data_IF_757934204370
#
_entry.id   IF_757934204370
#
_cell.length_a   1.000
_cell.length_b   1.000
_cell.length_c   1.000
_cell.angle_alpha   90.00
_cell.angle_beta   90.00
_cell.angle_gamma   90.00
#
_symmetry.space_group_name_H-M   'P 1'
#
loop_
_entity.id
_entity.type
_entity.pdbx_description
1 polymer ?
#
# COMPACT_ATOMS: atom_id res chain seq x y z
N UNK A 1 16.83 1.19 12.46
CA UNK A 1 15.98 0.38 11.38
C UNK A 1 15.23 1.20 10.17
N UNK A 2 15.64 0.87 9.33
CA UNK A 2 15.27 1.43 7.87
C UNK A 2 13.55 1.37 7.72
N UNK A 3 12.31 1.77 8.71
CA UNK A 3 10.92 1.55 8.61
C UNK A 3 10.59 2.02 6.86
N UNK A 4 10.18 0.67 6.60
CA UNK A 4 9.29 0.80 5.28
C UNK A 4 8.32 2.08 5.41
N UNK A 5 8.78 3.13 4.87
CA UNK A 5 7.69 4.36 4.65
C UNK A 5 6.82 3.21 3.54
N UNK A 6 5.46 3.69 4.64
CA UNK A 6 4.03 3.34 3.75
C UNK A 6 3.87 4.03 2.80
N UNK A 7 4.29 5.14 1.83
CA UNK A 7 4.65 5.97 0.73
C UNK A 7 5.13 5.20 -0.24
N UNK A 8 6.60 5.00 0.19
CA UNK A 8 7.04 3.85 -1.03
C UNK A 8 6.74 2.63 -1.48
N UNK A 9 6.00 1.80 -0.19
CA UNK A 9 5.27 0.65 -0.04
C UNK A 9 3.72 0.78 -1.39
N UNK A 10 3.30 1.83 -0.94
CA UNK A 10 2.21 2.50 -1.86
C UNK A 10 2.92 2.89 -3.20
N UNK A 11 3.60 3.52 -3.68
CA UNK A 11 4.06 3.91 -4.78
C UNK A 11 4.48 2.44 -5.59
N UNK A 12 5.46 1.83 -5.06
CA UNK A 12 6.01 0.43 -5.90
C UNK A 12 4.53 -0.25 -5.92
N UNK A 13 3.71 -0.25 -5.36
CA UNK A 13 2.23 -1.11 -5.18
C UNK A 13 1.56 -0.58 -7.31
N UNK A 14 1.38 1.00 -6.71
CA UNK A 14 0.28 1.74 -7.82
C UNK A 14 1.07 1.52 -9.30
N UNK A 15 2.85 1.64 -9.35
CA UNK A 15 3.79 1.49 -10.30
C UNK A 15 3.56 -0.10 -10.65
N UNK A 16 3.54 -0.70 -9.93
CA UNK A 16 3.57 -2.39 -10.83
C UNK A 16 2.57 -2.63 -11.59
N UNK A 17 1.45 -2.43 -10.65
CA UNK A 17 0.18 -2.53 -11.56
C UNK A 17 -0.37 -1.86 -12.83
N UNK A 18 0.70 -0.22 -12.60
CA UNK A 18 0.30 0.26 -13.64
C UNK A 18 1.76 0.12 -15.28
N UNK A 19 2.84 -0.51 -14.46
CA UNK A 19 3.87 -0.98 -15.34
C UNK A 19 2.94 -2.44 -15.94
N UNK A 20 2.36 -3.62 -15.52
CA UNK A 20 1.98 -4.56 -16.26
C UNK A 20 0.63 -4.20 -16.94
N UNK A 21 -0.12 -3.37 -16.83
CA UNK A 21 -1.18 -3.04 -17.27
C UNK A 21 -0.50 -2.75 -18.49
N UNK A 22 0.57 -1.32 -18.74
CA UNK A 22 1.34 -0.88 -19.85
C UNK A 22 1.78 -1.81 -20.99
N UNK A 23 2.69 -2.97 -19.85
CA UNK A 23 2.96 -3.93 -20.60
C UNK A 23 2.16 -4.66 -21.59
N UNK A 24 1.21 -5.40 -21.08
CA UNK A 24 -0.55 -5.92 -21.60
C UNK A 24 -0.59 -5.47 -22.88
N UNK A 25 -0.77 -3.95 -22.95
CA UNK A 25 -1.41 -3.36 -23.81
C UNK A 25 0.12 -3.37 -25.40
N UNK A 26 1.01 -2.79 -24.32
CA UNK A 26 2.32 -2.56 -25.22
C UNK A 26 2.20 -3.90 -26.08
N UNK A 27 2.29 -5.28 -25.57
CA UNK A 27 2.38 -6.72 -26.13
C UNK A 27 0.60 -6.80 -27.44
N UNK A 28 -0.30 -6.29 -26.63
CA UNK A 28 -1.18 -6.71 -27.75
C UNK A 28 -1.13 -5.63 -28.67
N UNK A 29 -0.13 -4.30 -28.90
CA UNK A 29 0.15 -3.59 -29.23
C UNK A 29 0.48 -4.24 -30.89
N UNK A 30 1.93 -4.70 -30.40
CA UNK A 30 2.90 -5.24 -31.18
C UNK A 30 2.64 -6.53 -31.96
N UNK A 31 1.46 -7.45 -31.34
CA UNK A 31 0.60 -8.41 -31.91
C UNK A 31 -0.25 -7.94 -33.23
N UNK A 32 -1.47 -6.76 -32.79
CA UNK A 32 -2.12 -6.50 -33.80
C UNK A 32 -1.19 -5.81 -34.57
N UNK A 33 -0.34 -5.33 -34.76
CA UNK A 33 0.64 -4.82 -35.92
C UNK A 33 1.53 -5.60 -36.26
N UNK A 34 1.64 -6.87 -36.04
CA UNK A 34 2.19 -8.44 -36.78
C UNK A 34 0.95 -8.91 -37.21
N UNK A 35 -0.10 -9.37 -36.98
CA UNK A 35 -1.42 -9.47 -37.75
C UNK A 35 -1.96 -8.53 -38.86
N UNK A 36 -1.88 -7.72 -38.65
CA UNK A 36 -2.29 -6.60 -39.53
C UNK A 36 -1.37 -6.59 -40.67
N UNK A 37 0.19 -6.75 -40.34
CA UNK A 37 1.07 -6.47 -41.67
C UNK A 37 0.85 -7.73 -42.06
N UNK A 38 1.06 -8.64 -41.35
CA UNK A 38 0.86 -10.51 -42.09
C UNK A 38 -0.17 -10.47 -43.18
N UNK A 39 -1.20 -9.79 -42.71
CA UNK A 39 -2.73 -9.88 -43.96
C UNK A 39 -2.50 -8.90 -44.69
N UNK A 40 -1.92 -7.98 -44.40
CA UNK A 40 -2.04 -7.05 -45.65
C UNK A 40 -0.71 -7.52 -47.03
N UNK A 41 0.26 -8.81 -46.09
CA UNK A 41 0.98 -8.51 -47.09
C UNK A 41 0.85 -9.95 -47.90
N UNK A 42 -0.17 -10.75 -47.23
CA UNK A 42 -1.14 -12.14 -47.96
C UNK A 42 -2.14 -11.60 -48.71
N UNK A 43 -2.77 -9.79 -48.82
CA UNK A 43 -3.10 -9.35 -49.43
C UNK A 43 -2.89 -9.04 -51.12
N UNK A 44 -2.00 -8.34 -50.47
CA UNK A 44 -0.59 -8.07 -51.87
C UNK A 44 0.08 -8.97 -52.63
N UNK A 45 0.12 -9.99 -51.96
CA UNK A 45 0.50 -11.50 -52.76
C UNK A 45 -0.96 -11.81 -53.74
N UNK A 46 -2.17 -11.95 -53.31
CA UNK A 46 -2.83 -11.65 -54.15
C UNK A 46 -3.30 -11.03 -55.68
N UNK A 47 -2.48 -9.63 -55.00
CA UNK A 47 -3.00 -8.23 -56.21
C UNK A 47 -1.60 -8.69 -57.19
N UNK A 48 -0.71 -9.48 -56.79
CA UNK A 48 0.49 -9.59 -57.33
C UNK A 48 0.22 -10.62 -58.57
N UNK A 49 -0.93 -11.71 -58.57
CA UNK A 49 -1.14 -12.64 -59.10
C UNK A 49 -1.96 -11.79 -60.61
N UNK A 50 -2.89 -10.54 -60.10
CA UNK A 50 -3.55 -9.92 -61.18
C UNK A 50 -2.23 -9.56 -62.35
N UNK A 51 -1.85 -9.00 -61.71
CA UNK A 51 -0.31 -8.11 -62.56
C UNK A 51 0.31 -9.49 -63.35
N UNK A 52 0.79 -10.13 -62.86
CA UNK A 52 1.76 -11.02 -63.54
C UNK A 52 1.44 -12.78 -64.04
N UNK A 53 0.13 -12.78 -63.68
CA UNK A 53 -0.41 -13.88 -64.32
C UNK A 53 -0.85 -14.07 -65.98
N UNK A 54 -1.07 -13.04 -65.78
CA UNK A 54 -1.23 -12.93 -67.82
C UNK A 54 0.41 -12.97 -68.64
N UNK A 55 1.51 -12.42 -67.78
CA UNK A 55 2.97 -12.21 -68.82
C UNK A 55 3.54 -13.84 -68.15
N UNK A 56 3.21 -14.47 -67.27
CA UNK A 56 3.80 -15.99 -66.92
C UNK A 56 2.97 -16.93 -67.67
N UNK A 57 2.23 -16.66 -67.70
CA UNK A 57 0.88 -17.82 -68.96
C UNK A 57 1.12 -17.88 -70.08
N UNK A 58 1.53 -16.64 -70.55
CA UNK A 58 2.11 -16.31 -72.03
C UNK A 58 3.25 -17.15 -72.12
N UNK A 59 4.46 -16.95 -71.25
CA UNK A 59 5.89 -17.68 -71.25
C UNK A 59 5.90 -18.89 -71.12
N UNK A 60 4.50 -19.44 -70.34
CA UNK A 60 5.23 -20.81 -70.10
C UNK A 60 4.06 -21.54 -71.57
N UNK A 61 2.78 -20.97 -71.80
CA UNK A 61 2.39 -21.31 -73.24
C UNK A 61 3.13 -21.37 -74.28
N UNK A 62 3.83 -20.35 -74.78
CA UNK A 62 4.82 -20.37 -75.48
C UNK A 62 6.19 -21.13 -75.59
N UNK A 63 6.49 -21.87 -74.25
CA UNK A 63 7.54 -22.21 -73.95
C UNK A 63 8.97 -21.63 -73.99
N UNK A 64 8.73 -20.28 -73.51
CA UNK A 64 10.09 -19.53 -73.51
C UNK A 64 10.04 -19.04 -72.04
N UNK A 65 10.82 -20.30 -71.22
CA UNK A 65 11.50 -20.42 -69.92
C UNK A 65 12.74 -19.30 -69.72
N UNK A 66 12.74 -18.37 -70.97
CA UNK A 66 13.86 -17.65 -70.21
C UNK A 66 12.94 -15.91 -69.93
N UNK A 67 12.04 -16.10 -70.60
CA UNK A 67 11.15 -15.02 -70.29
C UNK A 67 10.23 -15.58 -68.62
N UNK A 68 10.15 -16.58 -68.70
CA UNK A 68 9.55 -17.42 -66.96
C UNK A 68 10.36 -16.51 -66.30
N UNK A 69 11.62 -17.38 -66.00
CA UNK A 69 12.97 -16.65 -65.59
C UNK A 69 12.72 -15.46 -64.93
N UNK A 70 13.20 -14.56 -66.17
CA UNK A 70 13.34 -13.40 -65.90
C UNK A 70 11.74 -12.50 -65.28
N UNK A 71 10.85 -13.32 -65.68
CA UNK A 71 9.47 -12.51 -64.90
C UNK A 71 9.42 -12.87 -63.26
N UNK A 72 9.99 -14.01 -63.47
CA UNK A 72 9.74 -14.62 -61.79
C UNK A 72 11.04 -13.93 -60.76
N UNK A 73 12.19 -13.50 -61.21
CA UNK A 73 13.51 -12.75 -61.01
C UNK A 73 12.81 -11.27 -60.48
N UNK A 74 11.59 -10.74 -61.54
CA UNK A 74 10.70 -9.68 -60.94
C UNK A 74 10.32 -9.80 -59.65
N UNK A 75 9.44 -10.83 -59.75
CA UNK A 75 8.69 -11.24 -58.83
C UNK A 75 9.35 -11.13 -57.88
N UNK A 76 10.41 -11.91 -57.31
CA UNK A 76 11.28 -11.72 -56.35
C UNK A 76 12.06 -10.69 -55.79
N UNK A 77 12.51 -9.48 -57.09
CA UNK A 77 12.97 -8.69 -56.52
C UNK A 77 11.79 -7.43 -55.52
N UNK A 78 10.40 -8.00 -55.44
CA UNK A 78 9.42 -7.31 -54.69
C UNK A 78 10.54 -7.57 -53.24
N UNK A 79 10.36 -6.85 -52.26
CA UNK A 79 10.69 -6.81 -50.91
C UNK A 79 9.86 -7.68 -50.24
N UNK A 80 8.67 -8.15 -50.31
CA UNK A 80 7.59 -8.88 -49.53
C UNK A 80 7.79 -10.24 -50.23
N UNK A 81 8.89 -10.53 -51.34
CA UNK A 81 8.61 -12.03 -52.10
C UNK A 81 10.00 -12.48 -51.07
N UNK A 82 10.15 -13.51 -50.49
CA UNK A 82 11.12 -14.51 -50.26
C UNK A 82 11.47 -15.30 -51.34
N UNK A 83 10.24 -15.79 -51.40
CA UNK A 83 10.61 -17.04 -52.92
C UNK A 83 9.56 -16.98 -53.81
N UNK A 84 10.04 -17.57 -54.84
CA UNK A 84 8.81 -18.04 -55.90
C UNK A 84 8.92 -19.68 -56.29
N UNK A 85 8.21 -19.85 -56.80
CA UNK A 85 8.18 -21.30 -57.59
C UNK A 85 6.75 -21.23 -58.50
N UNK A 86 7.47 -21.33 -59.71
CA UNK A 86 7.02 -21.72 -61.23
C UNK A 86 6.80 -23.07 -61.67
N UNK A 87 5.46 -23.62 -61.90
CA UNK A 87 5.27 -24.92 -62.46
C UNK A 87 4.95 -24.91 -63.67
N UNK A 88 5.16 -26.08 -64.73
CA UNK A 88 4.40 -26.15 -65.99
C UNK A 88 2.94 -27.04 -65.83
N UNK A 89 2.35 -27.47 -66.81
CA UNK A 89 1.17 -28.07 -67.75
C UNK A 89 1.82 -29.19 -66.38
N UNK A 90 2.50 -30.10 -66.96
CA UNK A 90 3.21 -31.25 -66.26
C UNK A 90 3.59 -31.81 -64.62
N UNK A 91 3.55 -30.17 -63.66
CA UNK A 91 3.85 -29.91 -62.50
C UNK A 91 5.72 -30.29 -62.14
N UNK A 92 5.88 -30.03 -63.58
CA UNK A 92 7.47 -29.73 -63.35
C UNK A 92 7.83 -28.59 -62.91
N UNK A 93 9.11 -28.43 -62.12
CA UNK A 93 9.66 -27.10 -62.02
C UNK A 93 9.91 -26.31 -62.75
N UNK A 94 9.73 -24.93 -63.77
CA UNK A 94 10.53 -24.15 -64.57
C UNK A 94 11.56 -23.47 -63.75
N UNK A 95 11.03 -22.91 -62.74
CA UNK A 95 11.89 -21.80 -61.91
C UNK A 95 11.16 -22.04 -60.48
N UNK A 96 12.57 -21.98 -59.68
CA UNK A 96 12.40 -22.13 -58.21
C UNK A 96 13.50 -20.95 -58.15
N UNK A 97 13.11 -20.04 -57.01
CA UNK A 97 14.17 -18.63 -57.04
C UNK A 97 13.78 -18.02 -55.32
N UNK A 98 14.90 -17.38 -54.63
CA UNK A 98 14.30 -17.41 -53.32
C UNK A 98 15.26 -17.79 -52.28
N UNK A 99 15.24 -17.39 -50.93
CA UNK A 99 15.31 -18.01 -49.03
C UNK A 99 14.86 -18.94 -48.91
N UNK A 100 15.05 -20.20 -49.42
CA UNK A 100 14.16 -21.52 -48.92
C UNK A 100 14.31 -22.17 -49.89
N UNK A 101 15.44 -23.04 -50.05
CA UNK A 101 15.83 -23.76 -50.76
C UNK A 101 15.16 -25.53 -50.60
N UNK A 102 14.52 -25.96 -49.49
CA UNK A 102 14.18 -26.97 -48.86
C UNK A 102 12.11 -27.13 -49.00
N UNK A 103 11.50 -25.70 -50.27
CA UNK A 103 10.37 -25.70 -49.98
C UNK A 103 10.08 -26.89 -50.94
N UNK A 104 10.95 -27.77 -51.89
CA UNK A 104 10.34 -28.64 -52.70
C UNK A 104 9.82 -29.76 -52.05
N UNK A 105 10.35 -30.14 -50.36
CA UNK A 105 9.87 -31.11 -50.04
C UNK A 105 8.20 -31.09 -49.28
N UNK A 106 8.05 -29.92 -48.93
CA UNK A 106 6.82 -29.38 -48.22
C UNK A 106 5.73 -29.38 -49.24
N UNK A 107 5.75 -29.22 -49.94
CA UNK A 107 4.48 -28.70 -51.16
C UNK A 107 4.31 -29.49 -52.37
N UNK A 108 2.96 -30.39 -52.35
CA UNK A 108 2.46 -31.67 -53.33
C UNK A 108 3.18 -31.19 -54.73
N UNK A 109 3.75 -32.17 -55.32
CA UNK A 109 3.73 -31.92 -56.66
C UNK A 109 2.66 -31.89 -57.85
N UNK A 110 1.57 -31.99 -57.30
CA UNK A 110 0.16 -31.69 -57.46
C UNK A 110 -0.25 -30.44 -57.82
N UNK A 111 -0.27 -30.05 -59.28
CA UNK A 111 -0.90 -29.03 -59.15
C UNK A 111 -2.33 -28.27 -58.97
N UNK A 112 -1.79 -26.82 -58.48
CA UNK A 112 -3.28 -26.14 -57.74
C UNK A 112 -4.08 -25.81 -58.76
N UNK A 113 -5.69 -26.37 -58.81
CA UNK A 113 -6.46 -25.78 -59.69
C UNK A 113 -7.40 -24.94 -59.09
N UNK A 114 -7.32 -24.21 -57.72
CA UNK A 114 -7.76 -23.34 -57.27
C UNK A 114 -7.06 -22.57 -56.32
N UNK A 115 -7.16 -21.15 -56.04
CA UNK A 115 -6.67 -19.96 -55.17
C UNK A 115 -6.37 -20.73 -54.14
N UNK A 116 -5.04 -20.56 -53.17
CA UNK A 116 -4.61 -21.16 -51.64
C UNK A 116 -3.84 -20.37 -51.24
N UNK A 117 -4.42 -20.44 -49.85
CA UNK A 117 -3.38 -20.06 -48.61
C UNK A 117 -2.59 -20.79 -48.10
N UNK A 118 -1.23 -20.52 -48.62
CA UNK A 118 -0.20 -21.39 -47.78
C UNK A 118 0.40 -21.16 -46.77
N UNK A 119 0.27 -21.58 -44.82
CA UNK A 119 0.51 -21.35 -43.41
C UNK A 119 1.62 -22.26 -43.24
N UNK A 120 2.51 -22.46 -43.17
CA UNK A 120 3.47 -23.31 -42.71
C UNK A 120 4.50 -22.91 -40.95
N UNK A 121 3.38 -22.93 -39.88
CA UNK A 121 3.84 -22.94 -39.16
C UNK A 121 5.10 -23.12 -37.96
N UNK A 122 5.76 -24.31 -38.94
CA UNK A 122 7.01 -24.62 -38.28
C UNK A 122 8.07 -23.75 -38.67
N UNK A 123 8.07 -23.49 -40.20
CA UNK A 123 9.33 -22.80 -40.52
C UNK A 123 8.81 -20.85 -40.97
N UNK A 124 7.57 -20.51 -40.39
CA UNK A 124 7.58 -19.23 -40.46
C UNK A 124 7.15 -18.80 -42.00
N UNK A 125 7.19 -19.66 -42.92
CA UNK A 125 6.49 -19.07 -44.45
C UNK A 125 5.08 -19.36 -44.45
N UNK A 126 4.73 -17.83 -45.38
CA UNK A 126 3.26 -18.05 -45.95
C UNK A 126 2.87 -17.64 -47.14
N UNK A 127 2.24 -18.14 -47.74
CA UNK A 127 2.10 -17.82 -49.08
C UNK A 127 0.87 -18.12 -49.81
N UNK A 128 1.07 -17.62 -51.09
CA UNK A 128 -0.08 -17.58 -51.77
C UNK A 128 -0.23 -18.45 -53.58
N UNK A 129 -0.53 -19.73 -53.79
CA UNK A 129 -0.68 -20.21 -55.00
C UNK A 129 -1.41 -19.71 -55.75
N UNK A 130 -2.04 -20.33 -57.19
CA UNK A 130 -2.88 -19.62 -58.24
C UNK A 130 -2.09 -20.09 -59.71
N UNK A 131 -3.50 -21.25 -60.59
CA UNK A 131 -3.10 -21.39 -61.26
C UNK A 131 -3.26 -20.51 -62.32
N UNK A 132 -2.37 -20.94 -63.24
CA UNK A 132 -2.34 -19.95 -64.66
C UNK A 132 -2.81 -21.05 -65.63
N UNK A 133 -3.95 -19.95 -66.21
CA UNK A 133 -4.54 -20.47 -66.92
C UNK A 133 -4.82 -19.82 -68.38
N UNK A 134 -4.55 -20.14 -69.67
CA UNK A 134 -4.82 -19.48 -70.40
C UNK A 134 -5.67 -20.06 -71.62
N UNK A 135 -6.40 -18.82 -71.93
CA UNK A 135 -7.85 -18.99 -72.45
C UNK A 135 -7.46 -18.97 -74.12
N UNK A 136 -7.73 -19.72 -75.16
CA UNK A 136 -7.37 -19.74 -76.60
C UNK A 136 -8.73 -19.88 -77.46
N UNK A 137 -9.61 -19.86 -78.24
CA UNK A 137 -10.60 -19.89 -78.86
C UNK A 137 -11.72 -20.47 -77.96
N UNK A 138 -11.92 -20.02 -77.27
CA UNK A 138 -13.12 -20.15 -75.97
C UNK A 138 -12.51 -21.34 -75.34
N UNK A 139 -11.57 -22.43 -75.25
CA UNK A 139 -11.27 -23.00 -74.38
C UNK A 139 -10.24 -22.66 -73.25
N UNK A 140 -10.26 -22.92 -71.94
CA UNK A 140 -9.63 -22.51 -70.71
C UNK A 140 -8.78 -23.61 -70.89
N UNK A 141 -7.30 -23.32 -70.87
CA UNK A 141 -6.72 -24.64 -70.27
C UNK A 141 -5.51 -24.47 -69.63
N UNK A 142 -5.06 -25.31 -68.12
CA UNK A 142 -3.89 -24.73 -67.06
C UNK A 142 -2.67 -25.31 -68.42
N UNK A 143 -1.92 -24.32 -68.18
CA UNK A 143 -0.60 -24.40 -68.56
C UNK A 143 0.35 -24.25 -67.20
N UNK A 144 -0.13 -24.14 -65.72
CA UNK A 144 0.90 -24.34 -64.87
C UNK A 144 0.32 -23.94 -63.10
N UNK A 145 1.11 -23.49 -62.75
CA UNK A 145 0.95 -22.72 -61.27
C UNK A 145 2.04 -21.87 -60.76
N UNK A 146 2.06 -20.96 -60.13
CA UNK A 146 3.29 -20.23 -59.41
C UNK A 146 2.81 -19.86 -57.60
N UNK A 147 3.40 -20.80 -57.16
CA UNK A 147 3.77 -20.23 -55.70
C UNK A 147 4.49 -19.40 -55.23
N UNK A 148 4.12 -18.21 -54.72
CA UNK A 148 4.61 -16.87 -53.95
C UNK A 148 4.82 -17.46 -52.33
N UNK A 149 6.07 -16.96 -51.63
CA UNK A 149 6.40 -17.23 -50.77
C UNK A 149 6.73 -15.70 -49.69
N UNK A 150 6.28 -15.65 -48.73
CA UNK A 150 7.08 -14.51 -47.82
C UNK A 150 6.36 -15.08 -46.17
N UNK A 151 7.80 -14.57 -45.31
CA UNK A 151 8.55 -14.93 -44.33
C UNK A 151 7.47 -14.05 -42.97
N UNK A 152 7.75 -14.85 -41.88
CA UNK A 152 8.06 -14.10 -40.28
C UNK A 152 8.92 -12.69 -40.40
N UNK A 153 9.99 -13.07 -41.41
CA UNK A 153 11.06 -11.99 -40.78
C UNK A 153 10.97 -11.16 -42.29
N UNK A 154 10.31 -11.46 -43.31
CA UNK A 154 9.89 -9.94 -43.96
C UNK A 154 8.52 -9.07 -43.10
N UNK A 155 7.85 -9.85 -42.61
CA UNK A 155 7.14 -9.32 -41.38
C UNK A 155 7.72 -8.59 -40.58
N UNK A 156 8.72 -9.03 -39.76
CA UNK A 156 9.50 -8.15 -38.57
C UNK A 156 9.97 -6.91 -38.97
N UNK A 157 10.90 -7.32 -40.34
CA UNK A 157 11.51 -6.28 -41.50
C UNK A 157 10.62 -5.47 -41.86
N UNK A 158 9.69 -4.94 -41.84
CA UNK A 158 8.50 -4.11 -42.19
C UNK A 158 8.16 -3.39 -40.78
N UNK A 159 7.69 -4.01 -39.85
CA UNK A 159 7.34 -2.91 -38.51
C UNK A 159 8.37 -3.28 -37.31
N UNK A 160 9.35 -2.88 -38.35
CA UNK A 160 11.12 -2.70 -37.59
C UNK A 160 10.68 -1.60 -36.52
N UNK A 161 10.94 -0.77 -37.66
CA UNK A 161 10.65 0.94 -37.26
C UNK A 161 9.55 0.78 -36.63
N UNK A 162 8.43 0.79 -36.39
CA UNK A 162 6.66 0.87 -36.07
C UNK A 162 7.36 -0.13 -34.50
N UNK A 163 7.84 -0.78 -34.29
CA UNK A 163 8.11 -1.61 -33.10
C UNK A 163 9.06 -0.71 -32.26
N UNK A 164 10.00 -0.08 -32.85
CA UNK A 164 11.11 0.98 -31.87
C UNK A 164 10.21 1.88 -31.81
N UNK A 165 9.64 2.49 -32.45
CA UNK A 165 8.59 3.84 -32.08
C UNK A 165 7.29 3.34 -30.68
N UNK A 166 6.85 2.23 -31.01
CA UNK A 166 6.25 1.57 -29.47
C UNK A 166 6.68 1.51 -28.46
N UNK A 167 7.89 1.13 -28.61
CA UNK A 167 8.84 1.10 -27.29
C UNK A 167 9.56 2.07 -27.19
N UNK A 168 9.35 2.97 -27.92
CA UNK A 168 10.49 4.54 -27.77
C UNK A 168 9.06 5.24 -26.66
N UNK A 169 7.98 5.15 -27.52
CA UNK A 169 7.00 5.71 -26.81
C UNK A 169 6.41 5.02 -25.34
N UNK A 170 6.47 3.36 -25.39
CA UNK A 170 6.09 3.35 -24.27
C UNK A 170 7.02 3.78 -22.79
N UNK A 171 8.43 3.51 -23.52
CA UNK A 171 9.61 4.02 -22.36
C UNK A 171 9.27 5.51 -22.16
N UNK A 172 9.17 6.58 -22.86
CA UNK A 172 8.95 7.76 -22.54
C UNK A 172 7.92 7.96 -21.89
N UNK A 173 6.89 7.70 -21.60
CA UNK A 173 5.38 7.17 -21.31
C UNK A 173 5.45 6.63 -19.68
N UNK A 174 6.30 5.38 -19.53
CA UNK A 174 6.58 5.03 -18.69
C UNK A 174 7.44 6.07 -17.04
N UNK A 175 9.06 6.45 -17.85
CA UNK A 175 9.63 7.47 -17.36
C UNK A 175 9.00 8.69 -16.78
N UNK A 176 8.12 9.19 -17.67
CA UNK A 176 6.98 10.71 -17.59
C UNK A 176 6.62 10.41 -16.08
N UNK A 177 5.56 9.15 -16.31
CA UNK A 177 5.18 8.81 -15.34
C UNK A 177 5.37 8.29 -14.05
N UNK A 178 6.61 7.58 -13.91
CA UNK A 178 7.53 7.39 -12.65
C UNK A 178 7.77 8.91 -12.01
N UNK A 179 8.40 9.74 -13.17
CA UNK A 179 8.82 11.20 -12.18
C UNK A 179 7.41 12.12 -11.74
N UNK A 180 6.10 12.15 -12.48
CA UNK A 180 5.31 12.18 -12.01
C UNK A 180 4.91 12.00 -10.42
N UNK A 181 4.99 10.38 -10.58
CA UNK A 181 4.50 9.91 -9.31
C UNK A 181 5.10 9.98 -8.35
N UNK A 182 6.45 9.34 -8.16
CA UNK A 182 7.45 10.30 -7.63
C UNK A 182 7.56 11.64 -6.92
N UNK A 183 7.17 12.77 -7.46
CA UNK A 183 7.28 13.76 -7.56
C UNK A 183 5.91 13.88 -6.47
N UNK A 184 5.10 14.02 -6.63
CA UNK A 184 3.56 13.75 -6.43
C UNK A 184 3.36 13.16 -4.61
N UNK A 185 3.96 11.69 -4.61
CA UNK A 185 4.13 11.02 -3.36
C UNK A 185 4.99 11.64 -2.79
N UNK A 186 6.59 12.11 -3.19
CA UNK A 186 7.02 13.07 -2.23
C UNK A 186 6.16 14.33 -1.73
N UNK A 187 6.05 15.03 -2.51
CA UNK A 187 5.60 16.36 -1.69
C UNK A 187 4.23 16.58 -1.08
N UNK A 188 3.27 15.31 -1.62
CA UNK A 188 1.79 15.18 -1.14
C UNK A 188 1.67 14.20 0.24
N UNK A 189 2.81 13.26 0.20
CA UNK A 189 2.48 12.44 1.44
C UNK A 189 3.56 12.25 2.21
N UNK A 190 5.02 11.89 1.70
CA UNK A 190 6.22 11.67 1.88
C UNK A 190 6.35 12.54 3.04
N UNK A 191 6.68 14.19 2.46
CA UNK A 191 7.68 15.37 3.36
C UNK A 191 6.68 15.61 4.14
N UNK A 192 4.85 15.96 4.51
CA UNK A 192 4.48 16.13 5.11
C UNK A 192 4.34 14.90 6.10
N UNK A 193 4.27 13.54 5.85
CA UNK A 193 4.79 12.22 7.26
C UNK A 193 5.66 12.55 8.00
N UNK A 194 6.36 12.53 6.81
CA UNK A 194 7.85 13.31 7.62
C UNK A 194 8.25 14.29 8.82
N UNK A 195 7.80 15.28 8.65
CA UNK A 195 7.79 16.54 9.26
C UNK A 195 6.92 16.20 10.48
N UNK A 196 5.45 15.84 9.99
CA UNK A 196 4.21 15.28 11.64
C UNK A 196 5.05 14.22 12.43
N UNK A 197 6.22 13.39 11.91
CA UNK A 197 6.36 12.26 12.88
C UNK A 197 7.43 12.67 13.59
N UNK A 198 8.12 13.97 13.07
CA UNK A 198 9.40 14.59 13.46
C UNK A 198 8.96 15.25 14.57
N UNK A 199 7.98 16.23 14.42
CA UNK A 199 7.13 16.87 15.31
C UNK A 199 6.41 16.04 16.81
N UNK A 200 6.00 14.71 16.57
CA UNK A 200 5.67 13.95 17.10
C UNK A 200 7.00 13.53 18.14
N UNK A 201 7.71 13.07 17.73
CA UNK A 201 9.44 13.22 18.40
C UNK A 201 10.12 13.40 19.20
N UNK A 202 10.20 14.59 18.76
CA UNK A 202 10.53 15.60 19.43
C UNK A 202 9.83 16.46 20.57
N UNK A 203 8.39 16.15 20.81
CA UNK A 203 7.37 16.83 21.80
C UNK A 203 7.90 16.06 22.91
N UNK A 204 8.33 16.89 23.93
CA UNK A 204 8.76 16.38 25.18
C UNK A 204 7.92 17.02 26.00
N UNK A 205 6.92 16.10 26.95
CA UNK A 205 5.89 16.05 28.21
C UNK A 205 6.16 16.93 28.77
N UNK A 206 7.41 17.80 29.27
CA UNK A 206 7.65 18.50 30.72
C UNK A 206 7.13 20.08 29.56
N UNK A 207 7.42 20.49 28.26
CA UNK A 207 7.41 21.83 27.44
C UNK A 207 6.08 21.74 26.63
N UNK A 208 5.06 21.29 26.96
CA UNK A 208 4.20 21.16 26.16
C UNK A 208 2.67 22.32 25.75
N UNK A 209 3.47 23.11 27.22
CA UNK A 209 2.70 24.24 27.03
C UNK A 209 3.09 25.23 25.23
N UNK A 210 1.86 25.62 24.77
CA UNK A 210 1.90 26.49 23.10
C UNK A 210 2.66 25.66 22.29
N UNK A 211 3.00 24.39 22.43
CA UNK A 211 3.55 23.60 21.44
C UNK A 211 2.66 23.06 20.54
N UNK A 212 2.53 23.47 19.20
CA UNK A 212 1.58 22.41 18.47
C UNK A 212 2.49 22.14 16.83
N UNK A 213 1.48 20.92 16.50
CA UNK A 213 2.02 20.38 15.34
C UNK A 213 1.98 21.45 14.12
N UNK A 214 1.98 21.78 13.39
CA UNK A 214 1.85 22.39 11.98
C UNK A 214 2.57 21.91 10.90
N UNK A 215 1.49 20.97 9.77
CA UNK A 215 1.81 20.05 8.43
C UNK A 215 1.88 21.22 7.70
N UNK A 216 2.61 21.74 7.01
CA UNK A 216 2.81 22.29 5.64
C UNK A 216 1.95 21.81 4.64
N UNK A 217 0.64 22.04 4.62
CA UNK A 217 -0.68 21.49 3.56
C UNK A 217 -1.33 22.28 2.77
N UNK A 218 -1.19 22.51 1.50
CA UNK A 218 -2.02 23.52 1.03
C UNK A 218 -3.67 23.11 0.75
N UNK A 219 -3.84 21.66 0.97
CA UNK A 219 -4.77 21.45 1.57
C UNK A 219 -5.72 21.03 2.52
N UNK A 220 -6.95 20.94 2.74
CA UNK A 220 -7.61 20.79 4.52
C UNK A 220 -7.78 19.08 3.58
N UNK A 221 -7.18 18.47 3.81
CA UNK A 221 -6.80 16.84 3.74
C UNK A 221 -6.67 15.94 4.82
N UNK A 222 -6.70 14.49 4.97
CA UNK A 222 -6.81 13.74 6.21
C UNK A 222 -5.56 14.20 7.05
N UNK A 223 -4.19 14.66 6.06
CA UNK A 223 -3.02 14.85 7.58
C UNK A 223 -3.54 16.56 8.52
N UNK A 224 -4.37 17.50 7.91
CA UNK A 224 -4.87 18.41 8.45
C UNK A 224 -5.90 17.92 9.52
N UNK A 225 -6.91 17.41 9.12
CA UNK A 225 -7.66 16.54 10.15
C UNK A 225 -6.78 15.86 11.12
N UNK A 226 -5.28 14.98 10.91
CA UNK A 226 -4.67 14.57 12.11
C UNK A 226 -4.00 15.56 12.84
N UNK A 227 -3.69 16.32 12.19
CA UNK A 227 -2.75 17.54 12.58
C UNK A 227 -3.81 18.25 13.81
N UNK A 228 -4.87 18.57 13.49
CA UNK A 228 -5.89 19.55 14.30
C UNK A 228 -6.20 18.89 15.97
N UNK A 229 -6.80 16.72 15.56
CA UNK A 229 -6.77 15.84 16.39
C UNK A 229 -5.71 15.24 17.46
N UNK A 230 -4.50 15.54 16.42
CA UNK A 230 -3.15 15.59 17.75
C UNK A 230 -3.33 16.79 18.66
N UNK A 231 -3.46 18.09 17.81
CA UNK A 231 -3.23 19.31 18.91
C UNK A 231 -4.52 19.09 19.59
N UNK A 232 -5.31 18.62 19.52
CA UNK A 232 -6.67 18.73 20.34
C UNK A 232 -6.30 17.14 21.74
N UNK A 233 -5.23 16.91 21.51
CA UNK A 233 -4.76 16.20 22.33
C UNK A 233 -3.78 16.28 23.55
N UNK A 234 -2.70 17.43 22.49
CA UNK A 234 -1.97 17.92 23.53
C UNK A 234 -2.99 19.58 24.59
N UNK A 235 -3.43 19.75 24.00
CA UNK A 235 -4.23 21.12 24.55
C UNK A 235 -4.95 20.31 25.92
N UNK A 236 -5.49 18.54 26.11
CA UNK A 236 -6.13 18.02 26.80
C UNK A 236 -5.40 17.61 27.65
N UNK A 237 -4.07 17.08 27.44
CA UNK A 237 -2.75 16.19 28.26
C UNK A 237 -2.21 17.88 29.00
N UNK A 238 -1.78 18.84 28.62
CA UNK A 238 -1.52 20.73 29.41
C UNK A 238 -3.27 20.71 30.20
N UNK A 239 -4.34 21.09 30.07
CA UNK A 239 -5.30 21.33 30.69
C UNK A 239 -5.06 19.96 32.15
N UNK A 240 -5.12 18.97 31.88
CA UNK A 240 -5.01 17.56 33.05
C UNK A 240 -3.81 18.19 33.88
N UNK A 241 -2.89 17.92 33.50
CA UNK A 241 -1.30 19.07 34.22
C UNK A 241 -1.65 19.57 35.01
N UNK A 242 -2.48 20.80 34.34
CA UNK A 242 -2.49 21.81 35.57
C UNK A 242 -4.08 21.46 36.48
N UNK A 243 -4.47 20.95 35.93
CA UNK A 243 -5.78 20.49 37.05
C UNK A 243 -4.88 19.21 37.71
N UNK A 244 -4.25 18.58 37.74
CA UNK A 244 -3.28 17.88 38.83
C UNK A 244 -2.85 18.24 39.72
N UNK A 245 -1.75 19.54 38.91
CA UNK A 245 -0.98 20.51 39.89
C UNK A 245 -1.76 21.53 41.24
N UNK A 246 -2.93 21.92 40.81
CA UNK A 246 -3.88 22.29 41.25
C UNK A 246 -4.49 21.42 42.54
N UNK A 247 -4.81 20.17 42.46
CA UNK A 247 -5.29 19.31 42.70
C UNK A 247 -4.53 18.73 44.28
N UNK A 248 -2.97 18.77 43.79
CA UNK A 248 -1.80 18.41 44.29
C UNK A 248 -1.58 19.85 45.31
N UNK A 249 -1.84 21.06 44.86
CA UNK A 249 -1.78 22.17 46.26
C UNK A 249 -2.99 22.24 46.85
N UNK A 250 -3.88 21.44 46.55
CA UNK A 250 -5.37 21.72 47.53
C UNK A 250 -4.98 20.45 48.45
N UNK A 251 -4.94 19.39 47.89
CA UNK A 251 -4.42 18.55 48.84
C UNK A 251 -3.16 18.86 50.14
N UNK A 252 -1.88 19.63 49.68
CA UNK A 252 -0.78 20.29 50.61
C UNK A 252 -1.52 20.76 51.23
N UNK A 253 -2.61 22.34 50.97
CA UNK A 253 -3.23 22.56 51.92
C UNK A 253 -4.60 22.05 52.88
N UNK A 254 -4.92 21.59 52.24
CA UNK A 254 -5.66 20.62 53.25
C UNK A 254 -5.31 19.30 54.44
N UNK A 255 -3.72 18.84 53.85
CA UNK A 255 -3.03 17.99 54.53
C UNK A 255 -2.65 19.28 56.06
N UNK A 256 -2.23 20.20 55.76
CA UNK A 256 -1.27 21.18 56.48
C UNK A 256 -2.59 21.92 57.42
N UNK A 257 -3.83 21.94 57.23
CA UNK A 257 -4.80 22.26 57.66
C UNK A 257 -5.51 21.02 58.77
N UNK A 258 -5.56 20.06 58.41
CA UNK A 258 -5.57 18.64 59.41
C UNK A 258 -4.61 18.92 60.06
N UNK A 259 -2.83 18.58 60.03
CA UNK A 259 -2.24 18.79 60.91
C UNK A 259 -2.33 19.98 61.93
N UNK A 260 -2.63 21.05 61.63
CA UNK A 260 -2.89 22.10 62.23
C UNK A 260 -4.37 21.72 63.36
N UNK A 261 -5.35 21.40 62.43
CA UNK A 261 -6.14 20.48 63.75
C UNK A 261 -5.83 19.50 64.41
N UNK A 262 -4.84 18.47 64.15
CA UNK A 262 -4.55 17.35 65.15
C UNK A 262 -3.97 18.29 66.36
N UNK A 263 -2.93 18.90 66.15
CA UNK A 263 -2.29 20.06 67.17
C UNK A 263 -3.23 20.50 68.50
N UNK A 264 -4.31 21.85 67.48
CA UNK A 264 -5.29 22.09 67.93
C UNK A 264 -6.39 20.57 69.00
N UNK A 265 -6.49 19.38 69.03
CA UNK A 265 -7.23 19.01 69.50
C UNK A 265 -6.35 18.32 70.76
N UNK A 266 -4.97 17.63 70.18
CA UNK A 266 -3.52 17.17 70.92
C UNK A 266 -3.75 18.17 71.86
N UNK A 267 -3.52 19.67 72.49
CA UNK A 267 -3.91 20.88 72.95
C UNK A 267 -4.70 20.33 74.05
N UNK A 268 -5.79 20.57 72.91
CA UNK A 268 -7.46 20.61 74.12
C UNK A 268 -7.31 19.42 75.01
N UNK A 269 -7.05 17.91 74.77
CA UNK A 269 -7.20 16.99 75.31
C UNK A 269 -5.83 17.12 76.63
N UNK A 270 -4.88 17.59 75.92
CA UNK A 270 -3.68 17.93 77.00
C UNK A 270 -4.27 18.53 78.08
N UNK A 271 -4.98 19.77 77.87
CA UNK A 271 -5.71 20.99 78.80
C UNK A 271 -6.60 20.00 79.23
N UNK A 272 -7.76 19.36 78.82
CA UNK A 272 -8.67 18.50 79.62
C UNK A 272 -8.10 17.69 80.03
N UNK A 273 -6.96 16.72 80.25
CA UNK A 273 -6.07 16.00 81.24
C UNK A 273 -5.97 16.63 81.96
N UNK A 274 -4.83 17.68 82.01
CA UNK A 274 -4.81 18.18 82.77
C UNK A 274 -5.70 18.57 84.19
N UNK A 275 -6.65 19.74 83.63
CA UNK A 275 -8.12 20.01 84.60
C UNK A 275 -8.53 19.10 85.22
N UNK A 276 -8.64 17.42 84.23
CA UNK A 276 -9.12 16.30 85.25
C UNK A 276 -8.45 15.63 86.31
N UNK A 277 -7.08 15.76 85.48
CA UNK A 277 -6.25 15.54 86.84
C UNK A 277 -6.11 16.44 88.32
N UNK A 278 -6.26 17.80 87.79
CA UNK A 278 -6.10 18.58 89.08
C UNK A 278 -7.22 18.83 90.23
N UNK A 279 -8.77 18.31 89.03
CA UNK A 279 -9.81 18.37 89.62
C UNK A 279 -9.67 16.94 90.85
N UNK A 280 -8.99 16.10 89.82
CA UNK A 280 -8.74 14.67 90.26
C UNK A 280 -8.69 14.33 91.72
N UNK A 281 -7.00 15.41 92.15
CA UNK A 281 -6.37 15.66 92.92
C UNK A 281 -6.95 16.14 93.94
N UNK A 282 -7.75 17.45 93.88
CA UNK A 282 -8.81 18.14 94.55
C UNK A 282 -9.58 17.02 95.31
N UNK A 283 -10.69 16.28 94.37
CA UNK A 283 -11.55 15.44 94.69
C UNK A 283 -10.92 14.35 96.07
N UNK A 284 -9.57 13.43 95.62
CA UNK A 284 -8.65 13.01 95.96
C UNK A 284 -8.37 13.35 97.60
N UNK A 285 -7.75 15.04 97.70
CA UNK A 285 -7.57 15.64 98.92
C UNK A 285 -9.22 15.80 99.84
N UNK A 286 -9.76 15.89 98.93
CA UNK A 286 -11.16 16.65 99.99
C UNK A 286 -12.13 14.81 100.64
N UNK A 287 -11.32 13.86 99.43
CA UNK A 287 -12.05 12.70 100.33
C UNK A 287 -10.89 12.05 101.58
N UNK A 288 -9.66 12.33 101.12
CA UNK A 288 -8.83 12.36 102.53
C UNK A 288 -8.99 13.28 103.97
N UNK A 289 -9.92 14.58 103.62
CA UNK A 289 -10.23 15.07 104.71
C UNK A 289 -11.51 14.59 104.91
N UNK A 290 -12.22 14.31 104.30
CA UNK A 290 -13.70 13.58 104.77
C UNK A 290 -13.00 12.57 105.91
N UNK A 291 -12.83 11.20 105.12
CA UNK A 291 -11.93 10.32 105.83
C UNK A 291 -11.62 10.56 107.21
N UNK A 292 -10.79 11.54 107.18
CA UNK A 292 -10.13 12.40 108.93
C UNK A 292 -10.98 12.57 109.56
N UNK A 293 -11.92 13.51 109.00
CA UNK A 293 -13.43 13.70 109.45
C UNK A 293 -13.98 12.73 110.30
N UNK A 294 -14.79 12.09 109.37
CA UNK A 294 -15.15 10.56 109.87
C UNK A 294 -14.45 9.80 110.76
N UNK A 295 -12.93 10.02 110.74
CA UNK A 295 -11.88 8.91 111.70
C UNK A 295 -12.55 9.96 113.56
N UNK A 296 -12.03 11.24 112.95
CA UNK A 296 -12.61 12.72 114.43
C UNK A 296 -14.24 12.27 115.33
N UNK A 297 -14.74 12.17 114.20
CA UNK A 297 -16.49 11.98 114.57
C UNK A 297 -16.74 11.15 115.43
N UNK A 298 -15.99 9.63 114.95
CA UNK A 298 -16.21 8.37 115.17
C UNK A 298 -15.53 8.28 116.56
N UNK A 299 -13.98 8.98 116.57
CA UNK A 299 -13.32 8.97 118.26
C UNK A 299 -14.29 9.71 118.58
N UNK A 300 -15.30 11.11 118.66
CA UNK A 300 -15.66 11.79 119.56
C UNK A 300 -17.09 11.12 119.62
N UNK A 301 -17.83 10.50 119.09
CA UNK A 301 -18.74 9.14 119.38
C UNK A 301 -18.62 8.38 120.53
N UNK A 302 -17.29 7.57 120.02
CA UNK A 302 -16.67 6.97 121.30
C UNK A 302 -16.50 7.73 122.50
N UNK A 303 -15.56 8.69 122.25
CA UNK A 303 -15.40 9.12 123.41
C UNK A 303 -16.93 9.81 124.29
N UNK A 304 -17.58 10.13 123.91
CA UNK A 304 -19.24 10.19 124.21
C UNK A 304 -19.76 9.63 124.74
N UNK A 305 -19.75 8.01 124.16
CA UNK A 305 -20.39 6.57 124.16
C UNK A 305 -19.47 6.59 125.62
N UNK A 306 -18.17 6.79 126.13
CA UNK A 306 -18.07 6.03 127.27
C UNK A 306 -17.94 6.89 128.44
N UNK A 307 -17.86 8.36 127.90
CA UNK A 307 -18.37 9.31 128.89
C UNK A 307 -20.21 8.87 129.43
N UNK A 308 -20.97 8.78 128.73
CA UNK A 308 -22.10 8.24 128.89
C UNK A 308 -22.23 7.18 129.83
N UNK A 309 -21.41 6.24 129.76
CA UNK A 309 -21.30 4.96 130.36
C UNK A 309 -20.49 5.39 131.94
N UNK A 310 -19.57 6.31 132.04
CA UNK A 310 -19.25 6.52 133.08
C UNK A 310 -20.46 7.39 133.56
N UNK A 311 -21.26 8.27 133.26
CA UNK A 311 -22.08 8.44 133.65
C UNK A 311 -23.33 7.83 134.33
N UNK A 312 -23.44 7.13 133.79
CA UNK A 312 -24.13 5.61 134.17
C UNK A 312 -24.16 4.89 135.28
N UNK A 313 -22.50 4.44 134.93
CA UNK A 313 -22.12 4.04 136.33
C UNK A 313 -22.22 5.56 137.50
N UNK A 314 -22.08 6.42 137.38
CA UNK A 314 -21.76 7.03 138.62
C UNK A 314 -23.16 7.59 138.79
N UNK A 315 -23.62 7.31 138.36
CA UNK A 315 -25.57 7.46 138.61
C UNK A 315 -26.45 6.42 139.11
N UNK A 316 -25.46 5.31 139.39
CA UNK A 316 -25.93 3.98 139.62
C UNK A 316 -25.31 3.87 141.11
N UNK A 317 -24.16 4.28 141.03
CA UNK A 317 -23.28 4.56 142.26
C UNK A 317 -23.94 5.78 143.43
N UNK A 318 -24.46 6.31 142.98
CA UNK A 318 -25.19 8.08 143.83
C UNK A 318 -26.85 7.36 144.34
N UNK A 319 -27.05 5.97 143.97
CA UNK A 319 -28.49 4.88 144.59
C UNK A 319 -28.04 4.36 146.10
N UNK A 320 -27.17 4.48 146.29
CA UNK A 320 -26.73 2.98 147.58
C UNK A 320 -25.98 4.07 148.79
#
# INVERSE_FOLDING_TARGET
MLQKSLSKKLLTSVLSVYFLLTFVVTCGQVIAEYVNTKDYIRDELTTLQKTFSRSLTRAIWELNTKQTITTAEGLLAIPMIEGIIVRDDSGEIISQLGRSLDIRELYSQQLVQEEAIIEDTPSGLFGYTFPLIFEFSGRATQVGDVTLFSSREVVFSRIMISIYFLIGNAMIKTTFLIILFLMAFRKLLTEPLAQLTEQIEDLELNDLEGQHIEIETSEHNELKVMEESFNKLIDKVVKYRKELEQTQKKLMISNEKLDQQNLQLEQEVARKTSNLSQAMMDLQQQKYELEKQKLTLTEEIDLRRHTEQELLTKQTEMQR
#
